data_IF_473770905674
#
_entry.id   IF_473770905674
#
_cell.length_a   1.000
_cell.length_b   1.000
_cell.length_c   1.000
_cell.angle_alpha   90.00
_cell.angle_beta   90.00
_cell.angle_gamma   90.00
#
_symmetry.space_group_name_H-M   'P 1'
#
loop_
_entity.id
_entity.type
_entity.pdbx_description
1 polymer ?
#
# COMPACT_ATOMS: atom_id res chain seq x y z
N UNK A 1 -59.77 21.62 -27.61
CA UNK A 1 -58.98 22.40 -26.63
C UNK A 1 -57.83 21.57 -26.01
N UNK A 2 -56.53 21.62 -25.99
CA UNK A 2 -55.67 22.43 -25.86
C UNK A 2 -55.03 21.61 -23.74
N UNK A 3 -54.49 21.13 -23.45
CA UNK A 3 -52.66 20.69 -23.48
C UNK A 3 -51.66 19.98 -22.65
N UNK A 4 -51.13 19.69 -22.63
CA UNK A 4 -50.20 18.84 -21.73
C UNK A 4 -50.67 18.03 -20.91
N UNK A 5 -49.92 16.75 -21.34
CA UNK A 5 -49.26 16.40 -20.52
C UNK A 5 -48.25 14.96 -21.19
N UNK A 6 -47.40 16.00 -21.51
CA UNK A 6 -46.29 15.17 -22.10
C UNK A 6 -45.05 15.49 -20.93
N UNK A 7 -44.01 14.75 -20.58
CA UNK A 7 -43.09 15.09 -19.66
C UNK A 7 -43.68 14.44 -18.46
N UNK A 8 -43.52 13.50 -17.70
CA UNK A 8 -43.25 13.07 -16.25
C UNK A 8 -43.10 11.68 -16.02
N UNK A 9 -42.66 11.01 -17.16
CA UNK A 9 -42.32 9.70 -16.77
C UNK A 9 -40.29 9.57 -17.83
N UNK A 10 -39.83 10.98 -17.55
CA UNK A 10 -38.59 10.58 -18.15
C UNK A 10 -37.20 11.24 -16.81
N UNK A 11 -38.08 11.60 -15.78
CA UNK A 11 -37.19 12.60 -15.22
C UNK A 11 -37.20 11.64 -13.30
N UNK A 12 -37.37 10.28 -13.06
CA UNK A 12 -37.52 9.58 -12.24
C UNK A 12 -36.43 8.30 -12.29
N UNK A 13 -35.91 8.45 -13.58
CA UNK A 13 -35.09 7.24 -14.08
C UNK A 13 -33.27 7.92 -13.28
N UNK A 14 -32.71 8.88 -13.12
CA UNK A 14 -32.14 10.07 -13.24
C UNK A 14 -31.35 10.15 -11.91
N UNK A 15 -32.16 9.51 -10.59
CA UNK A 15 -31.39 9.34 -9.44
C UNK A 15 -31.51 8.27 -8.51
N UNK A 16 -30.47 7.35 -8.54
CA UNK A 16 -30.05 6.93 -7.01
C UNK A 16 -29.07 5.21 -7.73
N UNK A 17 -28.53 5.81 -8.61
CA UNK A 17 -27.54 4.13 -8.47
C UNK A 17 -25.89 4.55 -8.58
N UNK A 18 -25.55 6.29 -8.24
CA UNK A 18 -24.24 6.11 -7.82
C UNK A 18 -23.81 5.30 -6.54
N UNK A 19 -24.42 4.21 -6.71
CA UNK A 19 -23.04 3.45 -5.98
C UNK A 19 -21.24 3.93 -6.45
N UNK A 20 -21.22 4.87 -5.43
CA UNK A 20 -19.67 5.51 -5.26
C UNK A 20 -19.00 3.66 -5.18
N UNK A 21 -18.35 3.21 -6.09
CA UNK A 21 -16.98 2.57 -6.42
C UNK A 21 -15.94 3.14 -5.96
N UNK A 22 -15.69 2.72 -4.41
CA UNK A 22 -14.68 3.08 -3.48
C UNK A 22 -13.58 1.60 -4.25
N UNK A 23 -13.14 2.72 -4.86
CA UNK A 23 -11.62 2.32 -5.34
C UNK A 23 -10.65 1.88 -4.37
N UNK A 24 -10.44 0.59 -4.42
CA UNK A 24 -9.87 -0.22 -3.76
C UNK A 24 -8.26 0.11 -4.30
N UNK A 25 -7.80 1.10 -3.64
CA UNK A 25 -6.10 1.38 -3.67
C UNK A 25 -5.30 0.21 -4.03
N UNK A 26 -4.46 0.19 -5.22
CA UNK A 26 -3.67 -1.11 -5.16
C UNK A 26 -3.15 -1.12 -3.69
N UNK A 27 -3.55 -2.38 -3.18
CA UNK A 27 -2.33 -2.42 -1.51
C UNK A 27 -0.71 -3.11 -2.56
N UNK A 28 -0.26 -1.99 -1.21
CA UNK A 28 1.01 -2.26 -1.05
C UNK A 28 1.36 -3.81 -0.66
N UNK A 29 2.28 -4.53 -1.25
CA UNK A 29 2.59 -5.78 -0.64
C UNK A 29 3.69 -5.33 0.66
N UNK A 30 3.33 -4.65 0.78
CA UNK A 30 4.08 -3.95 2.73
C UNK A 30 3.05 -4.49 3.59
N UNK A 31 3.72 -5.24 4.64
CA UNK A 31 3.10 -5.39 5.92
C UNK A 31 3.77 -4.87 7.02
N UNK A 32 3.62 -4.37 8.11
CA UNK A 32 4.11 -3.97 9.19
C UNK A 32 3.79 -4.51 10.55
N UNK A 33 4.13 -5.24 11.06
CA UNK A 33 4.21 -6.18 12.10
C UNK A 33 4.67 -5.58 13.69
N UNK A 34 3.79 -5.23 14.68
CA UNK A 34 4.40 -4.61 16.03
C UNK A 34 3.89 -5.80 16.96
N UNK A 35 5.21 -6.30 17.60
CA UNK A 35 5.00 -7.14 18.61
C UNK A 35 5.30 -6.66 20.33
N UNK A 36 4.15 -6.22 21.05
CA UNK A 36 4.31 -5.32 22.13
C UNK A 36 5.04 -5.91 23.29
N UNK A 37 5.20 -7.37 22.73
CA UNK A 37 5.88 -8.63 23.88
C UNK A 37 7.21 -8.38 23.34
N UNK A 38 7.90 -7.70 22.71
CA UNK A 38 9.12 -7.70 22.11
C UNK A 38 9.71 -6.59 21.99
N UNK A 39 8.73 -5.63 21.74
CA UNK A 39 9.13 -4.20 21.61
C UNK A 39 9.51 -4.36 19.91
N UNK A 40 9.34 -4.90 19.14
CA UNK A 40 9.74 -4.76 17.96
C UNK A 40 8.73 -4.90 17.22
N UNK A 41 9.30 -4.28 15.62
CA UNK A 41 8.73 -3.67 15.04
C UNK A 41 9.23 -4.58 13.16
N UNK A 42 8.50 -5.29 12.67
CA UNK A 42 8.96 -5.99 11.48
C UNK A 42 8.60 -5.51 10.51
N UNK A 43 9.36 -4.94 9.62
CA UNK A 43 8.73 -4.44 7.88
C UNK A 43 9.03 -6.16 7.13
N UNK A 44 7.77 -6.18 6.41
CA UNK A 44 7.79 -7.34 5.66
C UNK A 44 7.52 -5.98 3.55
N UNK A 45 7.77 -6.99 2.81
CA UNK A 45 7.89 -6.14 1.61
C UNK A 45 7.96 -7.90 0.73
N UNK A 46 6.86 -7.78 -0.34
CA UNK A 46 6.64 -8.91 -1.01
C UNK A 46 6.95 -10.41 -0.75
N UNK A 47 6.20 -10.61 0.00
CA UNK A 47 6.43 -11.62 1.49
C UNK A 47 7.38 -12.18 2.15
N UNK A 48 8.53 -10.97 2.36
CA UNK A 48 9.32 -11.69 2.55
C UNK A 48 9.36 -10.40 3.96
N UNK A 49 10.30 -10.85 5.05
CA UNK A 49 10.73 -10.43 6.76
C UNK A 49 12.24 -8.94 5.50
N UNK A 50 11.91 -8.11 5.90
CA UNK A 50 13.13 -7.38 5.30
C UNK A 50 14.24 -6.55 6.55
N UNK A 51 12.94 -6.26 7.21
CA UNK A 51 14.00 -5.63 8.48
C UNK A 51 13.09 -5.71 9.63
N UNK A 52 13.97 -5.99 10.83
CA UNK A 52 13.51 -5.61 12.31
C UNK A 52 14.06 -4.11 12.91
N UNK A 53 13.10 -3.91 13.41
CA UNK A 53 13.52 -2.23 14.29
C UNK A 53 13.09 -3.02 15.79
N UNK A 54 14.20 -2.18 16.65
CA UNK A 54 13.28 -1.96 18.13
C UNK A 54 12.52 -0.83 17.97
N UNK A 55 11.26 -1.00 18.87
CA UNK A 55 10.63 -0.16 19.15
C UNK A 55 9.86 0.47 20.54
N UNK A 56 9.33 1.69 21.08
CA UNK A 56 8.77 1.90 22.07
C UNK A 56 7.69 1.65 22.15
N UNK A 57 6.24 0.89 23.17
CA UNK A 57 5.49 0.76 22.97
C UNK A 57 4.61 2.00 24.75
N UNK A 58 3.34 1.84 24.27
CA UNK A 58 2.43 2.05 25.21
C UNK A 58 2.76 1.53 26.43
N UNK A 59 2.70 2.76 27.36
CA UNK A 59 3.20 2.27 29.16
C UNK A 59 2.39 1.22 29.76
N UNK A 60 1.07 1.09 29.41
CA UNK A 60 -0.18 0.30 29.88
C UNK A 60 -0.44 -0.34 28.62
N UNK A 61 -0.67 -1.47 28.82
CA UNK A 61 -1.20 -2.73 27.52
C UNK A 61 -2.31 -2.18 26.64
N UNK A 62 -3.28 -1.85 27.30
CA UNK A 62 -4.60 -1.04 26.70
C UNK A 62 -3.80 0.33 25.78
N UNK A 63 -3.10 1.24 26.04
CA UNK A 63 -2.94 2.97 24.94
C UNK A 63 -2.45 2.35 23.93
N UNK A 64 -1.45 1.18 23.46
CA UNK A 64 -1.16 1.28 22.12
C UNK A 64 -2.35 -0.45 21.43
N UNK A 65 -2.99 0.27 20.53
CA UNK A 65 -4.28 0.08 20.08
C UNK A 65 -3.84 -1.48 19.44
N UNK A 66 -4.64 -2.92 19.60
CA UNK A 66 -4.34 -4.17 19.16
C UNK A 66 -4.96 -4.59 18.15
N UNK A 67 -4.86 -4.91 16.84
CA UNK A 67 -5.29 -5.10 15.73
C UNK A 67 -4.61 -5.16 14.22
N UNK A 68 -6.01 -5.34 13.69
CA UNK A 68 -4.87 -5.01 12.21
C UNK A 68 -5.26 -3.50 11.66
N UNK A 69 -4.45 -2.92 11.24
CA UNK A 69 -4.99 -1.16 10.51
C UNK A 69 -4.22 -0.94 9.10
N UNK A 70 -4.85 0.28 9.10
CA UNK A 70 -3.82 0.73 7.69
C UNK A 70 -2.96 1.81 8.32
N UNK A 71 -2.12 2.09 7.99
CA UNK A 71 -1.06 3.20 7.85
C UNK A 71 -1.80 4.31 6.39
N UNK A 72 -2.48 5.18 6.95
CA UNK A 72 -3.64 6.39 5.76
C UNK A 72 -2.78 7.54 5.63
N UNK A 73 -1.39 7.91 6.22
CA UNK A 73 -0.72 9.15 6.02
C UNK A 73 0.76 8.83 6.32
N UNK A 74 1.63 9.52 5.88
CA UNK A 74 3.08 9.85 6.02
C UNK A 74 3.08 11.09 5.97
N UNK A 75 3.71 11.94 7.19
CA UNK A 75 4.17 13.01 7.11
C UNK A 75 5.82 13.28 7.71
N UNK A 76 6.52 13.84 7.06
CA UNK A 76 7.87 14.74 7.40
C UNK A 76 7.69 15.64 8.13
N UNK A 77 8.61 15.34 9.44
CA UNK A 77 8.59 16.59 10.48
C UNK A 77 7.10 17.28 10.82
N UNK A 78 6.46 16.09 11.40
CA UNK A 78 4.72 16.39 11.95
C UNK A 78 5.07 17.40 13.24
N UNK A 79 4.18 18.72 13.23
CA UNK A 79 4.63 19.47 14.18
C UNK A 79 3.60 18.59 15.10
N UNK A 80 3.93 19.01 16.82
CA UNK A 80 3.28 18.39 17.95
C UNK A 80 2.26 19.10 18.40
N UNK A 81 1.01 19.49 18.15
CA UNK A 81 0.03 20.28 18.22
C UNK A 81 -0.39 20.80 19.84
N UNK A 82 -0.40 19.51 20.60
CA UNK A 82 -0.65 19.78 21.96
C UNK A 82 0.41 20.48 22.56
N UNK A 83 1.39 20.70 22.52
CA UNK A 83 2.35 21.60 23.06
C UNK A 83 3.43 22.71 22.37
N UNK A 84 2.43 22.68 21.25
CA UNK A 84 2.53 24.08 20.18
C UNK A 84 4.15 24.00 19.52
N UNK A 85 4.80 22.32 19.97
CA UNK A 85 6.22 22.49 18.89
C UNK A 85 6.36 22.36 17.52
N UNK A 86 6.82 22.95 16.76
CA UNK A 86 7.23 22.70 15.59
C UNK A 86 7.41 21.68 14.93
N UNK A 87 7.36 21.49 13.69
CA UNK A 87 8.04 20.16 12.88
C UNK A 87 9.41 20.81 12.84
N UNK A 88 9.90 19.19 12.66
CA UNK A 88 11.43 19.18 12.38
C UNK A 88 12.29 19.99 14.26
N UNK A 89 11.88 20.71 14.82
CA UNK A 89 12.51 21.15 16.19
C UNK A 89 13.13 19.37 16.93
N UNK A 90 14.10 19.44 17.13
CA UNK A 90 15.23 18.32 18.14
C UNK A 90 14.34 18.23 19.59
N UNK A 91 13.19 19.14 20.07
CA UNK A 91 12.70 19.52 21.01
C UNK A 91 11.23 18.23 20.79
N UNK A 92 10.80 17.72 19.26
CA UNK A 92 9.51 17.55 19.14
C UNK A 92 9.79 15.85 19.36
N UNK A 93 8.71 15.60 20.17
CA UNK A 93 8.74 14.35 20.58
C UNK A 93 8.56 13.12 19.32
N UNK A 94 7.79 13.74 18.66
CA UNK A 94 7.44 12.91 17.47
C UNK A 94 8.87 12.67 16.38
N UNK A 95 9.76 13.26 16.21
CA UNK A 95 11.03 12.83 16.38
C UNK A 95 10.58 13.78 14.42
N UNK A 96 11.14 13.24 13.61
CA UNK A 96 10.94 13.86 12.02
C UNK A 96 10.47 13.04 11.08
N UNK A 97 9.93 11.73 11.41
CA UNK A 97 9.08 10.66 10.52
C UNK A 97 7.91 10.60 11.05
N UNK A 98 6.22 10.19 10.63
CA UNK A 98 5.24 10.12 11.34
C UNK A 98 4.51 9.03 10.18
N UNK A 99 3.98 8.12 10.63
CA UNK A 99 3.32 7.34 9.79
C UNK A 99 1.31 7.42 10.72
N UNK A 100 0.40 7.73 10.21
CA UNK A 100 -0.88 7.79 10.77
C UNK A 100 -1.21 6.29 10.72
N UNK A 101 -1.62 5.77 11.41
CA UNK A 101 -2.24 4.68 11.94
C UNK A 101 -4.06 4.74 12.25
N UNK A 102 -4.56 4.38 11.12
CA UNK A 102 -5.97 4.32 11.67
C UNK A 102 -6.48 3.37 12.44
N UNK A 103 -6.27 4.22 13.54
CA UNK A 103 -6.88 3.09 14.92
C UNK A 103 -7.83 3.72 15.66
N UNK A 104 -9.14 3.02 16.25
CA UNK A 104 -9.89 3.64 17.13
C UNK A 104 -10.76 5.01 16.11
N UNK A 105 -11.26 5.02 15.16
CA UNK A 105 -11.60 6.38 14.06
C UNK A 105 -11.02 7.06 14.36
N UNK A 106 -10.05 7.58 14.46
CA UNK A 106 -8.47 9.06 14.61
C UNK A 106 -8.06 9.20 12.93
N UNK A 107 -8.04 7.96 12.08
CA UNK A 107 -7.69 8.74 10.46
C UNK A 107 -6.29 8.78 10.66
N UNK A 108 -5.30 8.40 11.31
CA UNK A 108 -3.86 8.49 11.20
C UNK A 108 -3.54 9.88 12.28
N UNK A 109 -4.56 10.66 13.37
CA UNK A 109 -3.63 11.68 13.60
C UNK A 109 -3.82 12.09 15.33
N UNK A 110 -3.82 10.54 15.66
CA UNK A 110 -3.87 10.20 17.26
C UNK A 110 -2.60 9.24 17.66
N UNK A 111 -2.67 7.83 16.65
CA UNK A 111 -2.09 7.22 16.51
C UNK A 111 -1.24 6.92 15.73
N UNK A 112 0.27 6.69 15.81
CA UNK A 112 0.90 6.86 14.48
C UNK A 112 2.61 5.82 15.29
N UNK A 113 3.31 5.47 14.19
CA UNK A 113 4.66 5.09 14.36
C UNK A 113 5.69 6.16 14.06
N UNK A 114 6.15 6.64 15.09
CA UNK A 114 6.89 8.07 14.85
C UNK A 114 8.39 7.80 15.24
N UNK A 115 9.58 8.93 15.49
CA UNK A 115 10.58 9.07 15.73
C UNK A 115 10.75 9.50 17.20
N UNK A 116 11.73 9.60 17.15
CA UNK A 116 11.68 10.18 18.72
C UNK A 116 12.92 11.26 19.20
N UNK A 117 12.45 11.91 20.23
CA UNK A 117 13.85 12.73 20.87
C UNK A 117 14.23 12.40 22.35
N UNK A 118 13.43 11.32 22.31
CA UNK A 118 14.08 10.67 23.43
C UNK A 118 14.83 9.18 23.15
N UNK A 119 15.57 9.32 22.58
CA UNK A 119 15.83 7.66 21.89
C UNK A 119 16.36 6.62 22.65
N UNK A 120 16.78 6.76 24.04
CA UNK A 120 16.67 5.81 25.08
C UNK A 120 15.32 5.07 25.57
N UNK A 121 14.27 5.99 25.11
CA UNK A 121 13.52 5.00 25.54
C UNK A 121 12.70 3.90 24.61
N UNK A 122 13.55 3.46 23.20
CA UNK A 122 13.57 2.64 22.20
C UNK A 122 13.58 1.33 22.91
N UNK A 123 12.70 0.10 22.89
CA UNK A 123 12.67 -1.23 23.72
C UNK A 123 11.74 -1.35 24.93
N UNK A 124 11.56 0.02 25.03
CA UNK A 124 10.24 -0.13 26.36
C UNK A 124 8.90 0.43 26.36
N UNK A 125 8.12 -0.13 27.70
CA UNK A 125 6.72 0.20 27.60
C UNK A 125 7.04 1.97 27.92
N UNK A 126 6.85 2.87 27.05
CA UNK A 126 7.66 3.98 27.40
C UNK A 126 6.24 5.57 26.64
N UNK A 127 5.71 5.04 25.85
CA UNK A 127 4.96 5.94 25.26
C UNK A 127 3.53 5.91 25.76
N UNK A 128 2.51 7.22 25.04
CA UNK A 128 0.83 7.48 25.72
C UNK A 128 0.31 6.38 24.34
N UNK A 129 0.67 5.86 23.96
CA UNK A 129 -0.38 5.05 22.80
C UNK A 129 0.79 4.70 21.67
N UNK A 130 1.50 5.60 21.10
CA UNK A 130 2.33 5.73 19.93
C UNK A 130 3.73 4.62 20.26
N UNK A 131 4.07 4.30 18.75
CA UNK A 131 4.61 3.48 18.90
C UNK A 131 6.13 4.22 18.23
N UNK A 132 7.17 4.38 18.80
CA UNK A 132 8.31 5.45 18.59
C UNK A 132 8.98 4.16 18.30
N UNK A 133 10.18 4.86 17.19
CA UNK A 133 10.96 4.26 16.84
C UNK A 133 12.54 5.21 16.89
N UNK A 134 14.03 4.77 16.39
CA UNK A 134 14.65 5.90 16.35
C UNK A 134 14.66 6.39 15.38
N UNK A 135 15.11 7.65 15.11
CA UNK A 135 15.28 8.31 13.87
C UNK A 135 15.61 7.75 12.58
N UNK A 136 17.01 7.75 13.22
CA UNK A 136 17.69 6.42 11.60
C UNK A 136 16.82 5.32 11.38
N UNK A 137 15.98 4.91 12.12
CA UNK A 137 15.59 3.78 11.85
C UNK A 137 14.11 4.25 10.92
N UNK A 138 13.29 4.98 11.50
CA UNK A 138 11.98 5.39 11.07
C UNK A 138 11.98 6.20 9.59
N UNK A 139 13.49 7.10 9.80
CA UNK A 139 13.96 7.28 8.13
C UNK A 139 13.61 6.26 6.79
N UNK A 140 14.73 5.31 7.41
CA UNK A 140 14.68 4.20 6.30
C UNK A 140 13.74 3.78 6.05
N UNK A 141 12.99 3.34 7.25
CA UNK A 141 11.06 2.96 6.79
C UNK A 141 10.43 3.61 5.87
N UNK A 142 10.76 5.38 6.41
CA UNK A 142 9.72 6.28 5.25
C UNK A 142 10.50 6.30 3.81
N UNK A 143 11.25 5.93 3.44
CA UNK A 143 11.86 6.09 2.46
C UNK A 143 10.71 4.74 1.83
N UNK A 144 10.39 3.40 2.37
CA UNK A 144 9.68 2.15 1.81
C UNK A 144 8.31 2.30 1.54
N UNK A 145 8.09 1.99 2.74
CA UNK A 145 6.62 1.68 3.20
C UNK A 145 5.60 3.24 2.50
N UNK A 146 4.42 2.13 1.47
CA UNK A 146 3.76 3.05 0.58
C UNK A 146 2.47 3.38 1.56
N UNK A 147 1.83 4.33 0.95
CA UNK A 147 -0.17 4.31 1.55
C UNK A 147 -0.93 3.79 0.83
N UNK A 148 -1.78 2.91 1.09
CA UNK A 148 -1.74 2.41 1.89
C UNK A 148 -0.70 1.46 2.35
N UNK A 149 -0.68 1.07 3.79
CA UNK A 149 0.01 -0.21 4.07
C UNK A 149 -0.34 -1.11 5.36
N UNK A 150 -0.65 -1.87 5.60
CA UNK A 150 -1.49 -2.58 6.18
C UNK A 150 -0.60 -2.68 7.59
N UNK A 151 -0.62 -2.59 8.89
CA UNK A 151 -0.37 -2.65 10.26
C UNK A 151 -0.66 -3.61 11.41
N UNK A 152 -0.18 -4.89 11.54
CA UNK A 152 -0.89 -5.35 12.64
C UNK A 152 -0.02 -5.15 13.72
N UNK A 153 -1.03 -4.97 14.97
CA UNK A 153 -0.16 -4.53 16.23
C UNK A 153 -0.54 -5.43 17.45
N UNK A 154 -0.36 -6.13 18.22
CA UNK A 154 -0.64 -7.25 18.95
C UNK A 154 0.18 -7.67 19.74
N UNK A 155 0.11 -8.48 20.90
CA UNK A 155 0.67 -8.89 22.02
C UNK A 155 1.26 -10.75 21.90
N UNK A 156 2.29 -10.41 21.16
CA UNK A 156 2.77 -11.92 20.53
C UNK A 156 3.85 -13.04 21.25
N UNK A 157 3.04 -14.03 22.09
CA UNK A 157 4.10 -14.42 22.67
C UNK A 157 5.28 -15.53 22.38
N UNK A 158 6.27 -15.85 22.25
CA UNK A 158 7.30 -16.41 22.01
C UNK A 158 6.96 -17.18 19.77
N UNK A 159 6.06 -15.97 19.64
CA UNK A 159 6.52 -16.37 17.91
C UNK A 159 6.90 -15.41 17.18
N UNK A 160 7.60 -16.44 16.25
CA UNK A 160 8.13 -15.25 14.77
C UNK A 160 7.33 -14.44 13.94
N UNK A 161 8.24 -13.51 13.54
CA UNK A 161 7.38 -12.59 12.56
C UNK A 161 6.73 -13.34 11.73
N UNK A 162 6.99 -14.05 11.35
CA UNK A 162 7.30 -14.99 9.83
C UNK A 162 5.45 -15.98 10.06
N UNK A 163 5.64 -16.36 11.65
CA UNK A 163 3.94 -16.97 12.14
C UNK A 163 3.33 -16.18 12.23
N UNK A 164 3.29 -14.87 12.71
CA UNK A 164 2.55 -14.19 12.95
C UNK A 164 1.96 -13.36 11.76
N UNK A 165 2.76 -12.82 11.04
CA UNK A 165 1.97 -12.63 9.47
C UNK A 165 1.72 -13.66 9.25
N UNK A 166 1.59 -14.84 8.88
CA UNK A 166 0.94 -16.05 8.15
C UNK A 166 -0.68 -15.85 9.19
N UNK A 167 -0.74 -15.50 10.29
CA UNK A 167 -1.52 -15.66 11.44
C UNK A 167 -2.93 -14.33 10.94
N UNK A 168 -2.03 -13.50 10.88
CA UNK A 168 -2.72 -11.77 10.66
C UNK A 168 -3.08 -11.73 8.88
N UNK A 169 -2.90 -13.37 8.28
CA UNK A 169 -3.09 -12.98 6.78
C UNK A 169 -2.14 -12.17 5.65
N UNK A 170 -1.44 -12.13 5.82
CA UNK A 170 -0.17 -11.63 5.12
C UNK A 170 0.36 -12.92 4.68
N UNK A 171 0.67 -13.03 3.24
CA UNK A 171 0.96 -14.62 2.53
C UNK A 171 2.76 -14.19 2.56
N UNK A 172 3.30 -14.60 3.46
CA UNK A 172 4.76 -15.08 3.34
C UNK A 172 5.18 -15.40 2.25
N UNK A 173 6.41 -15.68 1.42
CA UNK A 173 7.51 -15.62 0.60
C UNK A 173 7.43 -17.53 1.26
N UNK A 174 7.63 -17.56 2.20
CA UNK A 174 7.54 -19.15 2.26
C UNK A 174 6.22 -20.25 2.34
N UNK A 175 5.14 -19.11 1.59
CA UNK A 175 4.05 -20.11 1.47
C UNK A 175 4.08 -20.71 -0.12
N UNK A 176 5.55 -19.66 -1.06
CA UNK A 176 5.46 -19.41 -1.91
C UNK A 176 6.51 -20.30 -2.49
N UNK A 177 6.38 -21.36 -3.50
CA UNK A 177 7.97 -21.41 -4.24
C UNK A 177 8.13 -20.72 -5.49
N UNK A 178 8.95 -19.68 -4.98
CA UNK A 178 9.53 -19.21 -5.83
C UNK A 178 9.04 -17.47 -5.92
N UNK A 179 8.98 -16.44 -6.94
CA UNK A 179 8.67 -14.66 -6.50
C UNK A 179 6.82 -15.25 -6.73
N UNK A 180 6.73 -14.15 -5.44
CA UNK A 180 5.52 -13.93 -5.37
C UNK A 180 4.90 -12.19 -4.88
N UNK A 181 3.28 -12.65 -5.45
CA UNK A 181 2.89 -11.00 -5.58
C UNK A 181 1.46 -11.17 -4.93
N UNK A 182 1.19 -10.29 -3.84
CA UNK A 182 0.03 -10.72 -3.01
C UNK A 182 -0.42 -11.86 -2.61
N UNK A 183 0.78 -12.46 -2.03
CA UNK A 183 0.90 -13.99 -1.44
C UNK A 183 0.63 -14.83 -2.31
N UNK A 184 0.47 -14.67 -3.73
CA UNK A 184 0.05 -15.51 -4.95
C UNK A 184 1.67 -16.07 -5.67
N UNK A 185 1.98 -17.41 -5.66
CA UNK A 185 2.95 -17.30 -6.79
C UNK A 185 3.27 -16.74 -8.39
N UNK A 186 4.09 -15.48 -8.67
CA UNK A 186 3.89 -15.48 -10.16
C UNK A 186 4.10 -16.53 -10.92
N UNK A 187 3.14 -16.43 -12.06
CA UNK A 187 2.94 -17.45 -13.22
C UNK A 187 4.11 -17.65 -13.63
N UNK A 188 4.74 -18.77 -14.19
CA UNK A 188 6.24 -18.75 -15.19
C UNK A 188 5.93 -17.41 -16.17
N UNK A 189 6.75 -17.18 -16.43
CA UNK A 189 7.00 -16.05 -17.69
C UNK A 189 6.00 -14.96 -17.39
N UNK A 190 5.28 -14.21 -15.94
CA UNK A 190 5.12 -13.77 -15.66
C UNK A 190 6.41 -12.26 -15.15
N UNK A 191 6.64 -11.05 -15.66
CA UNK A 191 7.43 -10.76 -15.01
C UNK A 191 7.33 -9.36 -14.20
N UNK A 192 6.06 -9.10 -13.87
CA UNK A 192 5.15 -7.94 -13.47
C UNK A 192 3.81 -8.20 -12.85
N UNK A 193 3.32 -6.89 -12.30
CA UNK A 193 1.96 -6.58 -12.70
C UNK A 193 1.82 -4.98 -12.34
N UNK A 194 0.79 -4.82 -13.44
CA UNK A 194 0.19 -3.33 -13.61
C UNK A 194 -0.92 -3.36 -13.24
N UNK A 195 -1.46 -2.38 -12.59
CA UNK A 195 -3.05 -1.55 -12.50
C UNK A 195 -3.49 -0.53 -13.74
N UNK A 196 -4.77 -0.50 -13.77
CA UNK A 196 -5.48 0.36 -14.69
C UNK A 196 -5.30 1.44 -13.98
N UNK A 197 -5.16 2.93 -13.83
CA UNK A 197 -5.31 3.65 -13.38
C UNK A 197 -6.91 5.12 -13.87
N UNK A 198 -6.93 4.72 -15.43
CA UNK A 198 -7.85 4.78 -16.05
C UNK A 198 -8.77 3.46 -17.32
N UNK A 199 -9.55 4.17 -17.87
CA UNK A 199 -10.02 2.71 -18.82
C UNK A 199 -8.78 2.46 -19.52
N UNK A 200 -8.33 1.00 -20.18
CA UNK A 200 -7.51 1.05 -21.19
C UNK A 200 -7.41 0.24 -22.43
N UNK A 201 -7.40 0.37 -23.93
CA UNK A 201 -7.59 -0.53 -24.60
C UNK A 201 -6.64 -1.62 -24.91
N UNK A 202 -7.26 -2.87 -24.64
CA UNK A 202 -6.12 -4.09 -24.89
C UNK A 202 -6.63 -3.96 -26.58
N UNK A 203 -5.11 -4.47 -26.95
CA UNK A 203 -4.36 -4.64 -28.39
C UNK A 203 -3.97 -6.03 -28.57
N UNK A 204 -4.00 -6.53 -29.53
CA UNK A 204 -3.57 -7.71 -29.74
C UNK A 204 -2.99 -7.61 -31.23
N UNK A 205 -1.92 -8.35 -30.86
CA UNK A 205 -1.18 -8.63 -32.66
C UNK A 205 -1.15 -9.91 -33.05
N UNK A 206 -1.96 -10.42 -34.64
CA UNK A 206 -2.58 -11.13 -34.96
C UNK A 206 -1.49 -11.55 -35.34
N UNK A 207 -1.32 -13.21 -36.33
CA UNK A 207 -0.17 -13.78 -36.84
C UNK A 207 0.00 -13.07 -38.11
N UNK A 208 -0.48 -12.16 -38.35
CA UNK A 208 -0.07 -11.44 -39.94
C UNK A 208 0.27 -10.45 -39.61
N UNK A 209 0.62 -10.04 -38.26
CA UNK A 209 1.50 -8.86 -37.61
C UNK A 209 0.09 -7.40 -37.49
N UNK A 210 -1.06 -8.07 -37.66
CA UNK A 210 -2.20 -6.64 -37.70
C UNK A 210 -2.32 -6.47 -36.32
N UNK A 211 -2.78 -5.21 -35.98
CA UNK A 211 -3.10 -4.80 -34.69
C UNK A 211 -5.17 -5.01 -34.69
N UNK A 212 -5.16 -5.35 -33.38
CA UNK A 212 -6.71 -5.37 -33.34
C UNK A 212 -7.18 -4.96 -31.51
N UNK A 213 -8.23 -3.83 -31.73
CA UNK A 213 -8.59 -3.90 -30.97
C UNK A 213 -9.46 -4.85 -29.97
N UNK A 214 -9.47 -5.82 -29.30
CA UNK A 214 -9.70 -6.97 -28.31
C UNK A 214 -11.00 -6.29 -27.65
N UNK A 215 -10.78 -5.59 -26.46
CA UNK A 215 -11.59 -5.31 -25.47
C UNK A 215 -11.10 -4.02 -24.95
N UNK A 216 -11.59 -3.50 -23.87
CA UNK A 216 -11.62 -2.09 -23.53
C UNK A 216 -11.69 -2.68 -21.87
N UNK A 217 -10.34 -2.44 -21.14
CA UNK A 217 -10.57 -2.91 -19.78
C UNK A 217 -10.97 -2.01 -18.62
N UNK A 218 -11.68 -1.95 -18.10
CA UNK A 218 -11.95 -0.87 -17.36
C UNK A 218 -10.80 -0.79 -16.47
N UNK A 219 -10.98 0.37 -15.64
CA UNK A 219 -10.30 0.69 -14.67
C UNK A 219 -10.76 0.26 -13.46
N UNK A 220 -10.19 -0.70 -12.23
CA UNK A 220 -10.11 -1.40 -11.20
C UNK A 220 -9.50 -2.96 -11.28
N UNK A 221 -8.81 -3.51 -12.42
CA UNK A 221 -7.64 -4.73 -12.42
C UNK A 221 -6.57 -4.43 -12.37
N UNK A 222 -5.75 -5.68 -11.25
CA UNK A 222 -4.12 -5.44 -11.32
C UNK A 222 -4.19 -6.56 -12.16
N UNK A 223 -3.15 -6.90 -13.40
CA UNK A 223 -2.86 -7.52 -14.68
C UNK A 223 -1.71 -7.75 -14.39
N UNK A 224 -1.25 -9.23 -14.74
CA UNK A 224 -0.04 -10.01 -15.10
C UNK A 224 0.55 -9.64 -16.40
N UNK A 225 1.58 -9.06 -16.31
CA UNK A 225 2.61 -8.33 -17.00
C UNK A 225 3.94 -9.50 -17.41
N UNK A 226 3.62 -9.93 -18.51
CA UNK A 226 4.50 -10.93 -19.03
C UNK A 226 5.28 -10.41 -20.01
N UNK A 227 5.57 -9.25 -20.73
CA UNK A 227 6.57 -9.04 -21.33
C UNK A 227 6.79 -7.16 -21.13
N UNK A 228 7.58 -6.58 -21.40
CA UNK A 228 7.97 -5.08 -21.59
C UNK A 228 8.43 -5.20 -22.73
N UNK A 229 8.12 -4.34 -24.35
CA UNK A 229 8.32 -3.97 -25.61
C UNK A 229 9.06 -2.45 -25.00
N UNK A 230 10.52 -2.15 -24.98
CA UNK A 230 10.96 -0.64 -24.56
C UNK A 230 11.46 -0.04 -26.10
N UNK A 231 11.28 -0.60 -27.37
CA UNK A 231 11.30 -0.32 -28.56
C UNK A 231 10.12 0.16 -29.11
N UNK A 232 9.20 0.30 -28.77
CA UNK A 232 7.93 0.93 -29.48
C UNK A 232 7.53 1.97 -28.96
N UNK A 233 7.24 3.35 -29.53
CA UNK A 233 6.77 4.42 -28.82
C UNK A 233 5.22 4.59 -29.56
N UNK A 234 4.15 4.39 -28.26
CA UNK A 234 4.08 4.15 -26.79
C UNK A 234 4.70 3.05 -26.36
N UNK A 235 5.93 2.54 -25.28
CA UNK A 235 5.93 1.48 -24.49
C UNK A 235 4.99 0.26 -24.49
N UNK A 236 4.98 -0.83 -24.70
CA UNK A 236 3.53 -1.39 -25.28
C UNK A 236 3.90 -2.81 -23.84
N UNK A 237 3.35 -2.64 -23.11
CA UNK A 237 3.26 -3.57 -21.76
C UNK A 237 2.37 -5.23 -21.87
N UNK A 238 2.73 -5.76 -22.22
CA UNK A 238 1.77 -6.99 -22.66
C UNK A 238 1.15 -7.96 -21.26
N UNK A 239 0.46 -7.90 -21.53
CA UNK A 239 -0.75 -8.55 -20.27
C UNK A 239 -0.83 -10.05 -20.65
N UNK A 240 -0.88 -10.31 -21.69
CA UNK A 240 -0.51 -11.48 -22.52
C UNK A 240 0.11 -11.82 -22.97
N UNK A 241 0.27 -13.18 -23.90
CA UNK A 241 1.81 -13.64 -24.81
C UNK A 241 1.16 -12.46 -25.69
N UNK A 242 0.45 -12.20 -27.11
CA UNK A 242 0.69 -11.31 -28.09
C UNK A 242 -0.16 -10.43 -27.48
N UNK A 243 -1.30 -9.79 -26.68
CA UNK A 243 -1.94 -8.59 -26.32
C UNK A 243 -1.18 -7.77 -25.16
N UNK A 244 -1.20 -6.98 -24.79
CA UNK A 244 -1.01 -5.23 -25.07
C UNK A 244 -1.95 -4.16 -24.31
N UNK A 245 -1.28 -3.54 -23.75
CA UNK A 245 -2.02 -2.02 -23.41
C UNK A 245 -0.71 -1.20 -23.66
N UNK A 246 -0.69 -0.02 -23.80
CA UNK A 246 0.35 0.86 -24.65
C UNK A 246 0.02 1.97 -22.94
N UNK A 247 1.58 1.76 -22.57
CA UNK A 247 1.95 2.73 -21.10
C UNK A 247 1.64 4.11 -21.66
N UNK A 248 1.27 4.75 -20.24
CA UNK A 248 0.74 5.89 -20.29
C UNK A 248 0.87 6.34 -18.43
N UNK A 249 1.25 6.68 -17.95
CA UNK A 249 1.96 7.07 -16.23
C UNK A 249 0.27 7.71 -15.87
N UNK A 250 -0.84 8.04 -16.69
CA UNK A 250 -1.74 8.83 -16.69
C UNK A 250 -2.92 7.58 -16.45
N UNK A 251 -2.72 6.80 -17.42
CA UNK A 251 -3.73 5.57 -17.85
C UNK A 251 -3.04 4.29 -17.03
N UNK A 252 -1.90 3.52 -16.77
CA UNK A 252 -1.35 2.84 -16.77
C UNK A 252 -0.19 2.66 -14.87
N UNK A 253 -0.41 2.48 -14.12
CA UNK A 253 0.72 2.46 -13.01
C UNK A 253 1.49 0.89 -13.11
N UNK A 254 2.91 1.18 -12.76
CA UNK A 254 3.65 -0.13 -12.59
C UNK A 254 3.41 -0.63 -10.96
N UNK A 255 2.98 -1.55 -10.46
CA UNK A 255 2.64 -2.12 -9.34
C UNK A 255 4.20 -2.66 -8.46
N UNK A 256 4.63 -3.79 -9.70
CA UNK A 256 5.97 -4.60 -9.24
C UNK A 256 6.33 -5.11 -10.55
N UNK A 257 7.72 -4.50 -10.94
CA UNK A 257 8.03 -5.24 -12.03
C UNK A 257 10.06 -4.98 -11.07
N UNK A 258 10.82 -5.67 -11.46
CA UNK A 258 12.04 -6.04 -11.12
C UNK A 258 12.75 -4.83 -11.92
N UNK A 259 13.88 -3.73 -11.22
CA UNK A 259 14.65 -2.89 -11.45
C UNK A 259 15.16 -2.95 -12.96
N UNK A 260 15.86 -3.90 -13.07
CA UNK A 260 16.25 -4.36 -14.34
C UNK A 260 15.14 -4.04 -15.48
N UNK A 261 14.14 -4.79 -15.33
CA UNK A 261 13.11 -4.91 -16.01
C UNK A 261 12.61 -3.13 -16.52
N UNK A 262 12.40 -2.57 -15.76
CA UNK A 262 11.80 -1.27 -15.05
C UNK A 262 12.71 0.10 -15.86
N UNK A 263 13.81 0.44 -16.09
CA UNK A 263 14.64 1.69 -15.73
C UNK A 263 13.95 2.46 -17.32
N UNK A 264 13.15 2.12 -17.91
CA UNK A 264 12.33 3.46 -19.25
C UNK A 264 11.06 3.74 -19.19
N UNK A 265 10.25 2.43 -17.99
CA UNK A 265 8.59 2.25 -18.06
C UNK A 265 8.12 4.37 -16.94
N UNK A 266 9.05 5.10 -16.58
CA UNK A 266 8.79 5.92 -15.87
C UNK A 266 8.31 7.22 -16.00
#
# INVERSE_FOLDING_TARGET
MKKLFVSLLALVLLVLSVGGMQSKAATSNQWLIINKSTNKLAFFENGKLVKEFNVATGRSPSYTPEGTFNIVNKIKNRPYYSKNIPGGSPKNPLGDRWFGIEARGTYGNTYGIHGTNNESSIGKYASSGCVRMHNKDVRWLFERVKVPTKVTIGYFKAQSFEDISKKSGYAVASSCKGVCYDGKPVKKGQVGFVTLKQNAVLKQVGKDGKVVVVKTLGKSGVFGLYKVDRTSNPTKLFISGTAYVEYSPNQVAVQYIPGSILAKVK
#
